data_IF_196403304451
#
_entry.id   IF_196403304451
#
_cell.length_a   1.000
_cell.length_b   1.000
_cell.length_c   1.000
_cell.angle_alpha   90.00
_cell.angle_beta   90.00
_cell.angle_gamma   90.00
#
_symmetry.space_group_name_H-M   'P 1'
#
loop_
_entity.id
_entity.type
_entity.pdbx_description
1 polymer ?
#
# COMPACT_ATOMS: atom_id res chain seq x y z
N UNK A 1 -10.63 26.49 3.71
CA UNK A 1 -10.66 24.68 3.76
C UNK A 1 -9.59 24.09 3.47
N UNK A 2 -8.72 23.64 4.43
CA UNK A 2 -7.28 22.67 3.83
C UNK A 2 -7.73 21.43 2.97
N UNK A 3 -6.90 21.69 1.71
CA UNK A 3 -7.25 20.52 1.01
C UNK A 3 -6.62 19.26 1.23
N UNK A 4 -7.96 18.14 1.00
CA UNK A 4 -7.48 16.82 1.55
C UNK A 4 -6.12 15.94 0.76
N UNK A 5 -5.98 16.45 -0.35
CA UNK A 5 -4.97 16.17 -1.20
C UNK A 5 -3.56 17.10 -1.58
N UNK A 6 -2.50 16.61 -1.48
CA UNK A 6 -1.07 17.67 -2.22
C UNK A 6 -0.48 16.80 -3.11
N UNK A 7 -0.24 17.50 -4.18
CA UNK A 7 0.88 16.70 -5.14
C UNK A 7 1.56 17.31 -4.93
N UNK A 8 3.08 16.22 -5.40
CA UNK A 8 4.71 16.25 -4.97
C UNK A 8 4.99 15.77 -6.39
N UNK A 9 5.70 16.69 -7.35
CA UNK A 9 6.28 16.10 -8.63
C UNK A 9 7.22 15.50 -8.34
N UNK A 10 7.57 14.14 -8.93
CA UNK A 10 8.61 13.32 -9.23
C UNK A 10 9.47 13.01 -10.06
N UNK A 11 9.01 13.29 -11.48
CA UNK A 11 9.46 13.67 -12.48
C UNK A 11 8.61 13.92 -13.37
N UNK A 12 8.80 13.89 -15.08
CA UNK A 12 7.50 14.75 -15.75
C UNK A 12 6.46 13.93 -15.98
N UNK A 13 6.64 12.77 -16.00
CA UNK A 13 5.99 11.61 -15.97
C UNK A 13 5.12 11.00 -14.76
N UNK A 14 5.88 11.60 -13.54
CA UNK A 14 5.32 10.95 -12.18
C UNK A 14 5.02 11.91 -10.98
N UNK A 15 3.97 11.80 -10.52
CA UNK A 15 3.46 12.83 -9.70
C UNK A 15 2.81 11.76 -8.50
N UNK A 16 3.49 11.85 -6.95
CA UNK A 16 3.18 12.05 -6.08
C UNK A 16 1.96 12.57 -5.15
N UNK A 17 0.07 11.75 -4.78
CA UNK A 17 -0.15 12.31 -4.50
C UNK A 17 -0.49 12.30 -2.65
N UNK A 18 -0.13 12.59 -2.05
CA UNK A 18 -0.50 12.94 -0.38
C UNK A 18 -1.54 13.19 0.44
N UNK A 19 -2.47 12.11 0.84
CA UNK A 19 -3.35 12.49 1.29
C UNK A 19 -3.29 13.09 2.65
N UNK A 20 -4.28 14.03 3.09
CA UNK A 20 -4.36 14.61 4.65
C UNK A 20 -4.09 13.39 5.86
N UNK A 21 -4.28 12.60 5.68
CA UNK A 21 -4.87 11.56 6.90
C UNK A 21 -2.77 10.74 6.41
N UNK A 22 -2.29 10.92 5.55
CA UNK A 22 -0.84 10.14 5.35
C UNK A 22 -0.43 9.27 4.29
N UNK A 23 -0.97 8.64 3.36
CA UNK A 23 -1.06 8.19 2.31
C UNK A 23 -0.86 8.45 1.19
N UNK A 24 0.26 7.97 0.56
CA UNK A 24 0.61 8.14 -1.09
C UNK A 24 -0.24 7.29 -2.12
N UNK A 25 -0.57 8.02 -3.14
CA UNK A 25 -1.27 7.90 -4.48
C UNK A 25 0.18 8.07 -5.44
N UNK A 26 -0.14 7.32 -6.76
CA UNK A 26 1.04 8.13 -7.50
C UNK A 26 0.12 7.70 -8.43
N UNK A 27 0.52 8.99 -9.55
CA UNK A 27 0.26 9.37 -10.87
C UNK A 27 0.95 9.27 -12.02
N UNK A 28 0.71 8.33 -12.52
CA UNK A 28 1.79 7.81 -13.65
C UNK A 28 1.22 8.77 -14.89
N UNK A 29 2.11 9.59 -15.29
CA UNK A 29 1.47 9.92 -17.45
C UNK A 29 2.09 10.01 -18.19
N UNK A 30 1.14 8.98 -19.31
CA UNK A 30 1.88 8.46 -20.17
C UNK A 30 1.29 9.50 -21.69
N UNK A 31 1.24 9.14 -22.58
CA UNK A 31 1.48 9.93 -24.19
C UNK A 31 -0.20 10.19 -24.70
N UNK A 32 -0.73 8.75 -23.92
CA UNK A 32 -2.34 8.43 -24.65
C UNK A 32 -3.15 8.27 -23.39
N UNK A 33 -2.66 7.85 -22.61
CA UNK A 33 -3.35 7.84 -20.95
C UNK A 33 -2.51 7.99 -19.69
N UNK A 34 -3.12 7.51 -18.37
CA UNK A 34 -2.66 7.63 -17.16
C UNK A 34 -3.22 6.65 -16.46
N UNK A 35 -2.49 6.22 -15.56
CA UNK A 35 -2.32 5.13 -14.24
C UNK A 35 -2.02 6.04 -13.00
N UNK A 36 -3.18 5.46 -12.31
CA UNK A 36 -3.40 5.90 -10.61
C UNK A 36 -3.07 4.75 -9.60
N UNK A 37 -2.23 4.35 -9.21
CA UNK A 37 -1.92 3.72 -8.28
C UNK A 37 -2.27 4.25 -6.97
N UNK A 38 -3.54 3.54 -6.62
CA UNK A 38 -4.66 3.54 -5.15
C UNK A 38 -5.46 4.80 -5.32
N UNK A 39 -6.01 4.88 -4.46
CA UNK A 39 -7.37 5.92 -4.58
C UNK A 39 -7.42 6.29 -2.65
N UNK A 40 -7.20 6.10 -1.73
CA UNK A 40 -6.74 6.28 -0.51
C UNK A 40 -8.08 5.80 -0.39
N UNK A 41 -8.38 6.30 1.31
CA UNK A 41 -10.14 6.14 1.77
C UNK A 41 -11.24 6.81 1.19
N UNK A 42 -11.15 6.96 0.21
CA UNK A 42 -11.99 7.57 -0.45
C UNK A 42 -12.87 8.71 -0.20
N UNK A 43 -12.53 9.75 0.17
CA UNK A 43 -12.81 11.10 0.71
C UNK A 43 -11.81 12.69 -0.06
N UNK A 44 -12.56 13.55 -0.14
CA UNK A 44 -11.98 14.79 -0.43
C UNK A 44 -12.02 14.51 -2.48
N UNK A 45 -12.25 13.73 -3.03
CA UNK A 45 -13.02 13.84 -4.07
C UNK A 45 -12.01 13.54 -5.11
N UNK A 46 -11.30 12.66 -5.16
CA UNK A 46 -9.99 12.12 -5.24
C UNK A 46 -9.84 12.37 -7.30
N UNK A 47 -10.99 11.98 -7.55
CA UNK A 47 -10.71 11.89 -9.51
C UNK A 47 -11.11 13.03 -9.75
N UNK A 48 -11.96 14.61 -8.94
CA UNK A 48 -12.07 15.65 -9.39
C UNK A 48 -10.56 16.19 -9.40
N UNK A 49 -9.69 15.97 -8.40
CA UNK A 49 -8.24 16.62 -7.94
C UNK A 49 -7.30 15.71 -8.83
N UNK A 50 -7.42 14.59 -9.19
CA UNK A 50 -6.42 13.66 -10.62
C UNK A 50 -7.03 14.47 -11.57
N UNK A 51 -8.43 14.67 -12.02
CA UNK A 51 -8.91 15.81 -13.70
C UNK A 51 -8.49 17.13 -13.54
N UNK A 52 -7.52 17.56 -12.64
CA UNK A 52 -7.38 18.57 -12.61
C UNK A 52 -5.41 18.95 -12.92
N UNK A 53 -5.11 17.68 -12.65
CA UNK A 53 -3.93 17.26 -13.28
C UNK A 53 -3.45 17.03 -14.50
N UNK A 54 -3.91 16.83 -15.09
CA UNK A 54 -4.28 15.71 -16.42
C UNK A 54 -5.91 15.48 -17.19
N UNK A 55 -5.75 16.07 -18.31
CA UNK A 55 -7.02 15.58 -19.27
C UNK A 55 -6.73 14.22 -20.00
N UNK A 56 -5.70 13.33 -19.55
CA UNK A 56 -5.47 11.95 -20.36
C UNK A 56 -6.58 10.87 -19.92
N UNK A 57 -7.49 9.95 -20.14
CA UNK A 57 -8.09 8.77 -19.50
C UNK A 57 -7.22 8.17 -18.72
N UNK A 58 -8.05 8.18 -17.94
CA UNK A 58 -7.62 7.31 -15.95
C UNK A 58 -7.54 5.73 -16.09
N UNK A 59 -6.85 5.36 -15.45
CA UNK A 59 -7.21 3.83 -15.36
C UNK A 59 -6.53 4.25 -13.78
N UNK A 60 -7.63 2.85 -13.22
CA UNK A 60 -6.48 2.97 -12.00
C UNK A 60 -6.57 1.58 -11.58
N UNK A 61 -5.38 1.12 -10.64
CA UNK A 61 -4.72 -0.31 -10.52
C UNK A 61 -4.08 -0.04 -8.66
N UNK A 62 -4.92 -0.83 -8.11
CA UNK A 62 -5.18 -0.97 -6.78
C UNK A 62 -3.61 -2.13 -6.43
N UNK A 63 -3.02 -1.21 -4.72
CA UNK A 63 -2.23 -2.15 -4.24
C UNK A 63 -2.56 -3.24 -3.80
N UNK A 64 -3.58 -3.09 -3.65
CA UNK A 64 -4.43 -4.20 -2.24
C UNK A 64 -5.91 -3.70 -2.12
N UNK A 65 -6.71 -3.91 -1.27
CA UNK A 65 -7.94 -4.10 -0.88
C UNK A 65 -8.01 -3.31 0.13
N UNK A 66 -7.48 -2.53 1.20
CA UNK A 66 -7.70 -2.28 2.93
C UNK A 66 -8.15 -0.60 2.16
N UNK A 67 -8.45 -0.65 3.58
CA UNK A 67 -9.15 0.67 3.60
C UNK A 67 -8.68 1.98 2.91
N UNK A 68 -7.61 2.24 3.15
CA UNK A 68 -7.17 3.43 3.11
C UNK A 68 -6.06 3.53 1.73
N UNK A 69 -6.43 2.14 1.09
CA UNK A 69 -6.09 1.93 -0.48
C UNK A 69 -7.00 2.21 -1.64
N UNK A 70 -8.25 1.20 -1.04
CA UNK A 70 -9.09 1.13 -2.40
C UNK A 70 -10.39 2.05 -2.52
N UNK A 71 -11.12 2.77 -1.18
CA UNK A 71 -12.30 2.82 -0.62
C UNK A 71 -13.31 4.43 -2.11
N UNK A 72 -11.82 4.84 -2.44
CA UNK A 72 -11.70 5.91 -3.79
C UNK A 72 -12.40 5.00 -4.88
N UNK A 73 -12.22 3.87 -4.97
CA UNK A 73 -12.39 3.51 -6.28
C UNK A 73 -13.92 3.78 -6.84
N UNK A 74 -14.99 3.88 -6.37
CA UNK A 74 -16.04 4.14 -6.87
C UNK A 74 -16.18 5.14 -7.64
N UNK A 75 -15.56 6.16 -7.38
CA UNK A 75 -15.18 7.26 -8.18
C UNK A 75 -15.14 7.32 -9.67
N UNK A 76 -14.35 6.17 -10.13
CA UNK A 76 -13.49 5.88 -11.13
C UNK A 76 -14.42 4.82 -11.73
N UNK A 77 -13.99 4.68 -13.61
CA UNK A 77 -14.70 3.65 -14.31
C UNK A 77 -13.89 2.06 -14.45
N UNK A 78 -12.58 2.50 -14.37
CA UNK A 78 -11.60 1.84 -14.84
C UNK A 78 -10.71 1.15 -13.89
N UNK A 79 -11.11 0.23 -13.02
CA UNK A 79 -10.67 -0.18 -11.66
C UNK A 79 -9.75 -1.57 -11.38
N UNK A 80 -8.81 -1.59 -11.50
CA UNK A 80 -8.06 -3.11 -11.25
C UNK A 80 -7.69 -3.20 -9.67
N UNK A 81 -7.99 -4.55 -9.58
CA UNK A 81 -7.78 -5.14 -8.50
C UNK A 81 -7.62 -6.76 -8.51
N UNK A 82 -6.23 -7.45 -8.03
CA UNK A 82 -6.28 -8.19 -7.41
C UNK A 82 -7.29 -9.08 -6.71
N UNK A 83 -8.63 -9.91 -7.40
CA UNK A 83 -9.44 -10.77 -7.06
C UNK A 83 -9.36 -11.45 -6.26
N UNK A 84 -8.44 -11.65 -4.97
CA UNK A 84 -7.95 -12.45 -3.89
C UNK A 84 -8.15 -10.92 -2.52
N UNK A 85 -8.61 -10.06 -2.89
CA UNK A 85 -8.37 -9.41 -1.94
C UNK A 85 -9.93 -8.23 -2.23
N UNK A 86 -10.91 -8.64 -3.34
CA UNK A 86 -12.01 -8.31 -3.19
C UNK A 86 -12.89 -8.51 -1.74
N UNK A 87 -12.89 -9.69 -1.25
CA UNK A 87 -13.42 -9.82 0.66
C UNK A 87 -12.90 -8.34 1.37
N UNK A 88 -11.76 -8.29 1.06
CA UNK A 88 -11.17 -7.76 2.41
C UNK A 88 -11.92 -5.90 2.08
N UNK A 89 -11.35 -5.46 0.48
CA UNK A 89 -12.29 -4.34 0.21
C UNK A 89 -13.51 -4.20 0.72
N UNK A 90 -15.02 -5.26 0.27
CA UNK A 90 -15.88 -5.55 0.82
C UNK A 90 -16.30 -5.62 2.31
N UNK A 91 -15.60 -5.75 3.16
CA UNK A 91 -16.03 -5.63 4.53
C UNK A 91 -14.84 -4.70 5.10
N UNK A 92 -14.35 -3.70 4.20
CA UNK A 92 -14.28 -2.55 5.15
C UNK A 92 -14.67 -1.06 4.18
N UNK A 93 -15.19 -1.34 3.15
CA UNK A 93 -16.03 -0.15 2.70
C UNK A 93 -17.13 0.68 3.22
N UNK A 94 -17.87 0.26 4.19
CA UNK A 94 -18.49 1.08 5.22
C UNK A 94 -18.17 2.21 5.55
N UNK A 95 -19.03 3.14 5.43
CA UNK A 95 -18.81 4.87 5.66
C UNK A 95 -18.37 4.94 7.29
N UNK A 96 -18.87 3.89 8.05
CA UNK A 96 -18.42 3.75 9.73
C UNK A 96 -17.34 3.29 9.76
N UNK A 97 -16.71 2.43 8.86
CA UNK A 97 -14.70 1.67 9.20
C UNK A 97 -14.00 3.11 8.45
N UNK A 98 -14.71 3.77 7.14
CA UNK A 98 -13.82 4.80 7.12
C UNK A 98 -14.09 5.89 7.81
N UNK A 99 -14.83 6.43 8.07
CA UNK A 99 -14.97 7.24 9.72
C UNK A 99 -13.88 6.99 10.48
N UNK A 100 -14.08 5.97 11.07
CA UNK A 100 -13.24 5.82 12.44
C UNK A 100 -11.62 5.24 12.36
N UNK A 101 -11.48 5.01 10.56
CA UNK A 101 -9.98 5.42 10.19
C UNK A 101 -9.41 6.77 10.03
N UNK A 102 -10.33 7.41 9.26
CA UNK A 102 -10.45 8.91 9.19
C UNK A 102 -9.51 9.41 10.87
N UNK A 103 -10.39 9.36 11.74
CA UNK A 103 -10.85 9.85 13.25
C UNK A 103 -9.41 9.00 13.60
N UNK A 104 -8.88 8.02 13.82
CA UNK A 104 -7.71 7.90 13.99
C UNK A 104 -6.64 8.30 13.72
N UNK A 105 -6.90 8.62 12.14
CA UNK A 105 -5.40 9.40 11.92
C UNK A 105 -5.15 11.11 12.24
N UNK A 106 -6.83 11.87 12.03
CA UNK A 106 -6.79 12.96 12.07
C UNK A 106 -7.28 13.55 13.30
N UNK A 107 -8.28 12.96 14.32
CA UNK A 107 -8.75 13.02 15.47
C UNK A 107 -10.29 13.56 14.98
N UNK A 108 -11.27 13.66 15.47
CA UNK A 108 -12.52 13.70 15.53
C UNK A 108 -12.66 15.13 14.78
N UNK A 109 -12.07 16.07 14.87
CA UNK A 109 -12.97 17.81 14.22
C UNK A 109 -12.23 17.58 12.92
N UNK A 110 -11.39 17.18 12.60
CA UNK A 110 -10.60 17.10 11.29
C UNK A 110 -11.30 16.37 10.86
N UNK A 111 -11.54 15.31 11.07
CA UNK A 111 -12.49 14.19 10.34
C UNK A 111 -13.58 14.17 10.38
N UNK A 112 -14.66 15.07 10.78
CA UNK A 112 -15.73 15.16 10.60
C UNK A 112 -15.70 16.68 9.33
N UNK A 113 -14.83 17.27 9.55
CA UNK A 113 -15.11 18.21 8.16
C UNK A 113 -15.20 17.52 6.96
N UNK A 114 -14.11 16.56 6.36
CA UNK A 114 -14.69 15.46 5.33
C UNK A 114 -15.52 14.49 5.32
N UNK A 115 -16.07 14.33 6.44
CA UNK A 115 -17.48 13.36 6.13
C UNK A 115 -18.54 13.42 5.27
N UNK A 116 -18.79 14.44 4.87
CA UNK A 116 -19.71 14.61 3.52
C UNK A 116 -19.15 14.83 2.10
N UNK A 117 -17.55 14.64 2.07
CA UNK A 117 -17.05 14.34 0.71
C UNK A 117 -16.32 12.57 0.80
N UNK A 118 -17.11 11.99 1.79
CA UNK A 118 -16.93 10.39 1.31
C UNK A 118 -17.94 10.01 0.52
N UNK A 119 -17.12 8.90 -0.60
CA UNK A 119 -17.45 8.14 -1.45
C UNK A 119 -18.90 7.30 -0.92
N UNK A 120 -20.10 6.98 -1.54
CA UNK A 120 -20.83 6.36 -0.86
C UNK A 120 -20.21 4.39 -1.03
N UNK A 121 -20.56 4.07 0.24
CA UNK A 121 -20.15 2.58 0.17
C UNK A 121 -20.90 1.32 -1.09
N UNK A 122 -19.98 1.14 -1.67
CA UNK A 122 -20.03 0.18 -2.80
C UNK A 122 -19.89 -1.21 -2.97
N UNK A 123 -20.04 -1.73 -2.05
CA UNK A 123 -19.64 -3.24 -1.44
C UNK A 123 -19.57 -4.17 -2.97
N UNK A 124 -20.79 -3.87 -3.55
CA UNK A 124 -20.80 -5.09 -4.89
C UNK A 124 -20.44 -3.86 -6.58
N UNK A 125 -18.99 -3.03 -6.14
CA UNK A 125 -18.47 -2.41 -7.21
C UNK A 125 -17.45 -3.84 -7.65
N UNK A 126 -17.89 -3.43 -9.79
CA UNK A 126 -17.10 -4.40 -10.26
C UNK A 126 -15.82 -4.18 -10.75
N UNK A 127 -14.71 -4.69 -10.29
CA UNK A 127 -13.17 -4.18 -10.10
C UNK A 127 -12.94 -5.35 -11.59
N UNK A 128 -11.81 -4.83 -12.05
CA UNK A 128 -11.48 -5.28 -13.49
C UNK A 128 -10.24 -6.23 -12.57
N UNK A 129 -10.22 -7.80 -13.21
CA UNK A 129 -8.95 -8.29 -12.32
C UNK A 129 -7.83 -8.01 -12.52
N UNK A 130 -6.76 -7.90 -11.43
CA UNK A 130 -5.34 -7.34 -12.11
C UNK A 130 -4.44 -8.41 -11.67
N UNK A 131 -3.43 -9.03 -12.16
CA UNK A 131 -3.21 -10.26 -12.66
C UNK A 131 -1.76 -10.13 -12.27
N UNK A 132 -0.74 -11.09 -11.57
CA UNK A 132 0.50 -11.27 -11.53
C UNK A 132 1.31 -11.22 -13.35
N UNK A 133 2.47 -10.24 -13.36
CA UNK A 133 2.77 -9.25 -14.80
C UNK A 133 1.84 -8.84 -15.35
N UNK A 134 0.76 -8.61 -15.24
CA UNK A 134 -0.06 -7.54 -16.11
C UNK A 134 0.56 -6.16 -16.30
N UNK A 135 0.69 -5.63 -17.49
CA UNK A 135 1.69 -4.00 -17.94
C UNK A 135 0.18 -3.77 -18.69
N UNK A 136 -0.02 -2.00 -18.16
CA UNK A 136 -0.24 -1.04 -18.64
C UNK A 136 0.78 -0.11 -19.18
N UNK A 137 0.38 -0.27 -20.88
CA UNK A 137 1.12 0.93 -21.77
C UNK A 137 0.48 1.64 -21.96
N UNK A 138 0.71 3.04 -21.17
CA UNK A 138 0.35 4.63 -21.35
C UNK A 138 0.80 5.46 -22.29
N UNK A 139 1.52 5.17 -23.19
CA UNK A 139 2.04 5.42 -24.37
C UNK A 139 3.71 5.74 -24.14
N UNK A 140 4.40 5.17 -24.29
CA UNK A 140 5.85 6.19 -23.74
C UNK A 140 6.51 5.72 -22.48
N UNK A 141 5.52 4.86 -21.69
CA UNK A 141 6.24 4.34 -20.31
C UNK A 141 5.18 3.23 -20.00
N UNK A 142 5.40 2.42 -18.86
CA UNK A 142 4.68 0.98 -19.29
C UNK A 142 5.20 0.86 -17.34
N UNK A 143 4.09 0.26 -16.92
CA UNK A 143 4.13 -0.04 -15.28
C UNK A 143 3.52 -1.53 -15.56
N UNK A 144 4.41 -2.29 -15.03
CA UNK A 144 3.64 -3.71 -14.76
C UNK A 144 3.98 -4.14 -13.16
N UNK A 145 2.59 -4.82 -13.08
CA UNK A 145 1.93 -5.69 -11.49
C UNK A 145 2.43 -6.54 -11.65
N UNK A 146 3.06 -6.74 -10.15
CA UNK A 146 3.33 -7.98 -9.94
C UNK A 146 3.18 -8.66 -8.65
N UNK A 147 2.49 -9.61 -8.24
CA UNK A 147 2.11 -10.32 -7.05
C UNK A 147 3.52 -10.35 -6.05
N UNK A 148 2.62 -9.78 -4.54
CA UNK A 148 3.75 -9.84 -3.72
C UNK A 148 2.65 -10.27 -2.10
N UNK A 149 2.55 -11.51 -2.30
CA UNK A 149 1.17 -11.54 -1.29
C UNK A 149 2.46 -11.39 0.17
N UNK A 150 1.38 -11.13 1.43
CA UNK A 150 2.18 -10.93 2.49
C UNK A 150 1.11 -10.19 3.46
N UNK A 151 0.71 -9.00 3.16
CA UNK A 151 0.60 -7.70 4.13
C UNK A 151 -1.31 -8.14 3.58
N UNK A 152 -1.62 -8.39 2.43
CA UNK A 152 -2.82 -9.15 2.03
C UNK A 152 -2.28 -10.27 1.22
N UNK A 153 -3.60 -10.92 1.29
CA UNK A 153 -3.22 -12.05 -0.31
C UNK A 153 -2.83 -11.71 -1.41
N UNK A 154 -3.81 -10.91 -2.03
CA UNK A 154 -3.58 -10.08 -3.44
C UNK A 154 -2.75 -8.86 -3.57
N UNK A 155 -2.13 -8.52 -2.62
CA UNK A 155 -1.51 -7.46 -2.27
C UNK A 155 -0.28 -7.61 -3.69
N UNK A 156 -0.07 -6.47 -4.76
CA UNK A 156 0.13 -5.99 -5.56
C UNK A 156 1.98 -5.41 -5.38
N UNK A 157 2.52 -5.44 -6.25
CA UNK A 157 3.50 -4.29 -6.42
C UNK A 157 3.86 -3.91 -7.69
N UNK A 158 4.21 -2.46 -7.86
CA UNK A 158 4.29 -1.79 -9.33
C UNK A 158 5.74 -1.09 -9.99
N UNK A 159 6.25 -1.46 -11.03
CA UNK A 159 7.40 -1.29 -11.75
C UNK A 159 7.08 -0.89 -13.00
N UNK A 160 7.56 1.06 -12.61
CA UNK A 160 7.25 1.66 -13.81
C UNK A 160 8.83 1.93 -14.59
N UNK A 161 8.97 0.97 -15.92
CA UNK A 161 9.88 0.55 -16.28
C UNK A 161 11.07 1.51 -16.74
N UNK A 162 10.29 2.68 -17.63
CA UNK A 162 11.25 3.65 -17.73
C UNK A 162 12.09 4.48 -17.18
N UNK A 163 11.53 4.27 -15.73
CA UNK A 163 11.83 5.77 -14.94
C UNK A 163 13.39 4.87 -13.78
N UNK A 164 12.91 3.60 -14.09
CA UNK A 164 13.14 2.70 -12.84
C UNK A 164 13.20 2.67 -11.30
N UNK A 165 11.61 2.86 -11.63
CA UNK A 165 11.03 3.03 -9.78
C UNK A 165 10.22 1.76 -9.37
N UNK A 166 10.54 1.55 -8.36
CA UNK A 166 9.67 0.17 -8.16
C UNK A 166 8.71 1.17 -6.74
N UNK A 167 7.68 0.77 -7.15
CA UNK A 167 6.67 1.35 -6.19
C UNK A 167 6.10 -0.14 -5.08
N UNK A 168 6.13 -0.26 -3.97
CA UNK A 168 6.02 -1.41 -3.17
C UNK A 168 4.70 -1.44 -2.20
N UNK A 169 3.93 -0.21 -2.27
CA UNK A 169 2.54 -0.13 -1.13
C UNK A 169 2.87 -0.03 0.17
N UNK A 170 2.61 -1.00 0.50
CA UNK A 170 2.39 -1.91 2.17
C UNK A 170 2.91 -3.36 1.73
N UNK A 171 3.40 -3.66 0.53
CA UNK A 171 3.97 -5.17 0.39
C UNK A 171 5.48 -4.78 1.33
N UNK A 172 6.28 -3.70 1.50
CA UNK A 172 7.60 -3.98 2.20
C UNK A 172 7.62 -2.10 2.26
N UNK A 173 7.51 -1.80 3.88
CA UNK A 173 7.70 -0.73 4.09
C UNK A 173 8.10 -0.43 5.34
N UNK A 174 8.70 0.79 6.05
CA UNK A 174 9.11 0.76 7.45
C UNK A 174 8.19 0.52 8.66
N UNK A 175 6.62 0.07 8.44
CA UNK A 175 5.76 -0.43 9.64
C UNK A 175 4.89 -1.64 8.78
N UNK A 176 5.39 -2.67 8.13
CA UNK A 176 4.51 -3.63 7.31
C UNK A 176 3.74 -4.33 7.98
N UNK A 177 2.63 -4.43 8.25
CA UNK A 177 1.48 -4.50 9.11
C UNK A 177 1.42 -6.77 8.61
N UNK A 178 1.43 -7.51 9.24
CA UNK A 178 1.20 -8.61 9.28
C UNK A 178 0.84 -9.12 10.81
N UNK A 179 -0.41 -8.77 10.93
CA UNK A 179 -0.96 -9.02 12.65
C UNK A 179 -2.70 -8.64 11.84
N UNK A 180 -2.88 -8.86 11.15
CA UNK A 180 -4.35 -8.77 10.79
C UNK A 180 -4.55 -10.20 10.39
N UNK A 181 -5.99 -10.72 10.16
CA UNK A 181 -6.04 -12.19 9.60
C UNK A 181 -6.22 -12.47 8.57
N UNK A 182 -6.10 -11.32 7.68
CA UNK A 182 -6.09 -12.04 6.26
C UNK A 182 -4.45 -11.74 6.06
N UNK A 183 -3.30 -11.15 6.73
CA UNK A 183 -1.77 -11.56 6.64
C UNK A 183 -1.40 -13.16 6.07
N UNK A 184 -0.37 -13.04 5.40
CA UNK A 184 0.17 -14.71 6.04
C UNK A 184 1.20 -14.68 7.03
N UNK A 185 1.69 -15.97 7.47
CA UNK A 185 2.58 -16.21 8.41
C UNK A 185 4.22 -15.44 8.00
N UNK A 186 5.30 -15.11 9.48
CA UNK A 186 6.43 -14.36 8.82
C UNK A 186 6.97 -15.12 8.28
N UNK A 187 7.02 -16.72 8.05
CA UNK A 187 7.61 -17.52 7.33
C UNK A 187 7.63 -17.34 5.94
N UNK A 188 6.30 -17.48 5.59
CA UNK A 188 5.67 -17.13 4.12
C UNK A 188 6.33 -15.51 3.59
N UNK A 189 5.96 -14.93 4.39
CA UNK A 189 6.37 -13.26 3.87
C UNK A 189 7.73 -13.17 3.50
N UNK A 190 8.60 -13.73 4.43
CA UNK A 190 9.96 -13.90 3.80
C UNK A 190 10.11 -14.38 2.48
N UNK A 191 9.66 -15.45 2.16
CA UNK A 191 9.57 -16.21 1.00
C UNK A 191 9.47 -15.25 0.07
N UNK A 192 8.28 -14.73 -0.01
CA UNK A 192 7.98 -13.49 -0.72
C UNK A 192 8.32 -12.36 -1.24
N UNK A 193 9.43 -11.94 -0.09
CA UNK A 193 10.11 -10.75 -0.05
C UNK A 193 11.46 -11.30 -1.14
N UNK A 194 12.08 -12.60 -0.68
CA UNK A 194 12.89 -13.24 -1.27
C UNK A 194 12.89 -13.17 -3.00
N UNK A 195 11.56 -13.94 -3.18
CA UNK A 195 11.20 -13.88 -4.35
C UNK A 195 11.65 -12.56 -5.31
N UNK A 196 10.78 -11.44 -4.65
CA UNK A 196 10.58 -10.24 -4.78
C UNK A 196 12.02 -9.55 -5.34
N UNK A 197 12.54 -9.45 -4.52
CA UNK A 197 14.20 -9.22 -4.57
C UNK A 197 14.76 -9.60 -5.69
N UNK A 198 14.81 -11.27 -5.94
CA UNK A 198 14.72 -11.85 -7.02
C UNK A 198 14.46 -11.51 -8.44
N UNK A 199 13.16 -11.28 -8.24
CA UNK A 199 12.48 -10.93 -9.47
C UNK A 199 12.70 -9.06 -9.85
N UNK A 200 12.92 -8.39 -9.02
CA UNK A 200 13.25 -7.04 -9.10
C UNK A 200 15.00 -6.66 -9.55
N UNK A 201 15.73 -7.64 -9.02
CA UNK A 201 17.10 -7.17 -9.44
C UNK A 201 17.67 -6.72 -10.32
N UNK A 202 17.99 -5.60 -9.99
CA UNK A 202 18.25 -4.59 -11.39
C UNK A 202 17.50 -3.69 -12.25
N UNK A 203 16.58 -3.83 -11.90
CA UNK A 203 15.71 -3.43 -12.65
C UNK A 203 15.00 -1.90 -11.95
N UNK A 204 15.28 -1.76 -10.95
CA UNK A 204 15.33 -0.19 -10.04
C UNK A 204 16.03 0.33 -9.89
N UNK A 205 15.94 1.72 -9.60
CA UNK A 205 17.02 2.69 -8.69
C UNK A 205 16.26 3.27 -7.80
N UNK A 206 15.09 3.12 -7.63
CA UNK A 206 14.20 4.22 -6.50
C UNK A 206 12.91 2.87 -5.91
N UNK A 207 12.74 2.87 -4.57
CA UNK A 207 11.84 2.27 -3.82
C UNK A 207 10.75 3.21 -3.23
N UNK A 208 9.36 3.51 -3.59
CA UNK A 208 8.51 4.42 -3.50
C UNK A 208 7.67 3.15 -2.42
N UNK A 209 6.78 3.49 -1.49
CA UNK A 209 5.81 3.37 -0.62
C UNK A 209 4.63 4.30 -0.36
N UNK A 210 3.55 3.50 0.66
CA UNK A 210 2.41 4.46 0.57
C UNK A 210 2.03 4.87 2.05
N UNK A 211 3.06 4.84 3.05
CA UNK A 211 2.90 5.27 4.23
C UNK A 211 4.35 6.16 4.49
N UNK A 212 3.97 6.89 5.93
CA UNK A 212 5.58 7.80 6.52
C UNK A 212 6.27 8.36 5.45
N UNK A 213 6.84 7.84 4.70
CA UNK A 213 7.51 8.86 3.82
C UNK A 213 7.37 8.13 2.20
N UNK A 214 7.69 8.98 1.02
CA UNK A 214 7.72 8.35 0.07
C UNK A 214 8.49 7.38 -0.79
N UNK A 215 9.78 7.91 -0.55
CA UNK A 215 10.87 6.94 -1.10
C UNK A 215 11.48 6.64 0.08
N UNK A 216 11.95 5.69 0.15
CA UNK A 216 12.88 4.09 0.77
C UNK A 216 14.32 4.31 0.76
N UNK A 217 15.10 3.37 1.45
CA UNK A 217 16.43 2.92 0.99
C UNK A 217 16.40 1.69 -0.05
N UNK A 218 17.52 1.30 -1.01
CA UNK A 218 16.99 0.60 -2.02
C UNK A 218 17.25 -0.77 -1.37
N UNK A 219 17.83 -0.84 0.04
CA UNK A 219 18.33 -2.33 0.39
C UNK A 219 16.72 -3.08 1.16
N UNK A 220 15.82 -2.14 1.22
CA UNK A 220 14.64 -2.29 2.13
C UNK A 220 14.32 -3.42 2.15
N UNK A 221 14.08 -4.08 1.09
CA UNK A 221 14.11 -5.81 1.13
C UNK A 221 14.71 -6.80 1.80
N UNK A 222 15.96 -6.25 1.27
CA UNK A 222 17.21 -7.08 1.70
C UNK A 222 16.89 -7.05 3.41
N UNK A 223 16.83 -5.72 3.96
CA UNK A 223 16.77 -5.37 5.35
C UNK A 223 15.25 -6.03 6.48
N UNK A 224 14.43 -6.53 5.24
CA UNK A 224 13.01 -7.13 5.59
C UNK A 224 13.24 -8.65 5.44
N UNK A 225 14.01 -8.99 4.54
CA UNK A 225 14.07 -10.95 4.71
C UNK A 225 15.36 -10.83 6.27
N UNK A 226 16.04 -9.81 6.50
CA UNK A 226 17.37 -9.98 7.87
C UNK A 226 16.11 -10.17 9.31
N UNK A 227 15.17 -8.87 9.23
CA UNK A 227 14.07 -8.52 9.98
C UNK A 227 13.08 -9.90 10.34
N UNK A 228 12.70 -10.91 9.16
CA UNK A 228 11.97 -11.95 9.37
C UNK A 228 12.69 -13.10 9.86
N UNK A 229 14.24 -13.19 9.61
CA UNK A 229 15.00 -14.45 10.05
C UNK A 229 15.29 -13.74 11.68
N UNK A 230 15.63 -12.34 11.92
CA UNK A 230 15.63 -12.23 13.30
C UNK A 230 14.17 -12.78 14.34
N UNK A 231 13.20 -12.38 13.24
CA UNK A 231 12.16 -12.74 14.30
C UNK A 231 11.56 -14.22 13.92
N UNK A 232 12.27 -15.31 13.28
CA UNK A 232 12.23 -16.56 13.20
C UNK A 232 13.27 -16.78 14.21
N UNK A 233 14.34 -16.82 14.72
CA UNK A 233 15.43 -16.93 15.32
C UNK A 233 15.44 -16.60 16.94
N UNK A 234 13.88 -16.14 17.26
CA UNK A 234 13.51 -15.56 18.57
C UNK A 234 14.84 -13.89 19.26
N UNK A 235 15.14 -13.43 18.19
CA UNK A 235 16.13 -12.00 18.30
C UNK A 235 15.34 -11.09 17.94
N UNK A 236 14.37 -10.55 17.50
CA UNK A 236 13.75 -9.79 17.49
C UNK A 236 13.50 -8.61 18.71
N UNK A 237 13.09 -7.55 18.99
CA UNK A 237 13.42 -6.67 19.55
C UNK A 237 11.61 -6.68 20.36
N UNK A 238 10.87 -7.24 19.99
CA UNK A 238 9.61 -7.06 20.26
C UNK A 238 8.66 -6.57 20.93
N UNK A 239 9.09 -5.14 20.81
CA UNK A 239 8.13 -3.91 21.14
C UNK A 239 6.93 -4.43 21.36
N UNK A 240 5.99 -3.68 22.12
CA UNK A 240 4.73 -4.04 22.23
C UNK A 240 4.34 -3.23 21.35
N UNK A 241 2.69 -3.52 20.69
CA UNK A 241 2.03 -2.28 19.61
C UNK A 241 0.84 -2.49 19.65
N UNK A 242 0.00 -1.49 19.95
CA UNK A 242 -2.21 -1.98 19.73
C UNK A 242 -2.03 -1.00 18.63
N UNK A 243 -2.84 -1.77 17.82
CA UNK A 243 -3.37 -0.99 17.09
C UNK A 243 -5.04 -0.99 16.27
N UNK A 244 -6.19 -0.40 16.63
CA UNK A 244 -7.50 -0.69 16.34
C UNK A 244 -7.96 -1.67 17.36
N UNK A 245 -7.79 -1.85 18.58
CA UNK A 245 -7.94 -2.90 19.10
C UNK A 245 -7.20 -4.44 18.84
N UNK A 246 -6.35 -4.36 18.31
CA UNK A 246 -5.54 -5.46 18.21
C UNK A 246 -3.84 -5.72 18.51
N UNK A 247 -3.52 -6.85 19.31
CA UNK A 247 -2.20 -6.31 19.88
C UNK A 247 -1.34 -7.25 19.09
N UNK A 248 0.30 -6.99 18.82
CA UNK A 248 0.94 -7.07 17.91
C UNK A 248 2.52 -6.68 18.34
N UNK A 249 3.57 -7.22 17.80
CA UNK A 249 4.62 -6.57 18.60
C UNK A 249 5.32 -5.85 17.33
N UNK A 250 6.20 -5.16 17.45
CA UNK A 250 7.14 -4.56 16.37
C UNK A 250 8.18 -5.06 16.43
N UNK A 251 8.91 -5.52 15.32
CA UNK A 251 9.93 -6.33 15.26
C UNK A 251 11.44 -5.64 15.70
N UNK A 252 11.77 -4.64 15.16
CA UNK A 252 12.97 -3.33 15.40
C UNK A 252 12.58 -2.52 15.97
N UNK A 253 13.56 -2.14 17.14
CA UNK A 253 13.51 -0.92 17.84
C UNK A 253 13.78 0.43 16.52
N UNK A 254 12.14 1.65 16.94
CA UNK A 254 11.87 2.62 16.36
C UNK A 254 11.30 3.84 16.84
N UNK A 255 11.23 4.83 16.43
CA UNK A 255 10.41 6.21 16.68
C UNK A 255 9.07 6.07 16.68
N UNK A 256 8.68 7.39 16.68
CA UNK A 256 7.02 7.63 17.00
C UNK A 256 6.36 7.18 15.11
N UNK A 257 7.67 7.64 14.49
CA UNK A 257 7.66 7.45 12.91
C UNK A 257 7.70 6.36 12.30
N UNK A 258 8.33 5.40 12.82
CA UNK A 258 8.97 4.01 12.62
C UNK A 258 10.08 4.10 12.30
N UNK A 259 10.90 5.21 12.31
CA UNK A 259 12.10 4.70 11.64
C UNK A 259 12.77 4.47 12.91
N UNK A 260 13.91 3.01 12.33
CA UNK A 260 14.65 1.93 13.14
C UNK A 260 15.57 2.90 13.58
N UNK A 261 16.23 2.44 15.05
CA UNK A 261 16.77 3.13 15.59
C UNK A 261 18.43 2.73 14.99
N UNK A 262 18.40 1.45 14.72
CA UNK A 262 19.91 1.09 13.89
C UNK A 262 19.66 1.81 12.13
N UNK A 263 19.08 2.86 11.98
CA UNK A 263 19.21 3.86 10.46
C UNK A 263 18.84 2.90 9.57
N UNK A 264 18.27 1.46 9.50
CA UNK A 264 17.69 0.66 8.55
C UNK A 264 16.21 1.44 8.14
N UNK A 265 15.99 1.25 6.94
CA UNK A 265 14.48 0.99 6.56
C UNK A 265 14.16 -0.48 6.67
N UNK A 266 12.66 -0.79 6.91
CA UNK A 266 11.84 -2.19 6.53
C UNK A 266 12.02 -2.68 7.96
N UNK A 267 10.43 -2.72 8.87
CA UNK A 267 10.20 -3.01 9.94
C UNK A 267 8.59 -4.06 9.73
N UNK A 268 8.85 -5.13 10.74
CA UNK A 268 7.39 -5.82 10.89
C UNK A 268 6.64 -5.54 11.87
N UNK A 269 5.41 -5.56 11.54
CA UNK A 269 4.32 -5.48 12.73
C UNK A 269 3.64 -6.35 13.08
N UNK A 270 3.88 -7.72 13.75
CA UNK A 270 3.40 -9.03 13.78
C UNK A 270 3.31 -9.41 14.66
N UNK A 271 2.06 -10.70 14.69
CA UNK A 271 1.48 -11.43 15.85
C UNK A 271 2.48 -12.73 16.10
N UNK A 272 3.19 -12.70 17.30
CA UNK A 272 3.50 -14.16 17.73
C UNK A 272 3.10 -15.19 17.48
N UNK A 273 1.95 -15.83 17.69
CA UNK A 273 1.43 -16.79 17.32
C UNK A 273 1.34 -17.00 15.24
N UNK A 274 1.69 -15.98 14.67
CA UNK A 274 1.83 -16.47 13.14
C UNK A 274 2.81 -16.24 12.46
N UNK A 275 4.11 -16.89 13.20
CA UNK A 275 4.93 -16.96 12.49
C UNK A 275 5.95 -17.59 11.54
N UNK A 276 5.38 -19.28 12.27
CA UNK A 276 5.75 -20.29 11.16
C UNK A 276 3.96 -20.59 10.63
N UNK A 277 4.51 -21.04 8.94
CA UNK A 277 2.85 -21.40 8.57
C UNK A 277 2.43 -22.81 9.37
N UNK A 278 1.42 -23.14 9.43
CA UNK A 278 0.77 -24.07 10.28
C UNK A 278 1.08 -25.65 9.06
N UNK A 279 1.64 -26.85 9.77
CA UNK A 279 1.64 -27.61 9.17
C UNK A 279 0.65 -28.23 8.77
N UNK A 280 0.19 -28.47 7.57
CA UNK A 280 -1.13 -28.92 7.20
C UNK A 280 -1.00 -31.08 7.35
N UNK A 281 -1.23 -31.26 8.78
CA UNK A 281 -1.63 -32.53 8.74
C UNK A 281 -2.50 -33.02 7.42
N UNK A 282 -2.03 -33.77 6.59
CA UNK A 282 -2.67 -34.37 5.42
C UNK A 282 -2.69 -35.78 6.26
#
# INVERSE_FOLDING_TARGET
MEAFYHVEPVSERLLAIKSLNGEFVYLILGDSCALLIDTCVGVGNLRKFVENLTDLPITVALTHGHIDHAMGAPEFENVYLNPTDIPIYQRQCSKEERMGYLIAGLGDELAQMFEHTLVDAAPDYLFKDLEDGQTFDLGGIRVSAYAFPGHTPGMMAFLIEEEEILILGDACNNSTFLFDDDTVPVETYQKAVCKAQLLFKGRFKKIFISHHEMQVDINIMSNMIDVCQDIMDDTADDLPFHFMGMDAVIAKECDKTFHRTDGKDGNLIYRKDKIFAKEDFK
#
